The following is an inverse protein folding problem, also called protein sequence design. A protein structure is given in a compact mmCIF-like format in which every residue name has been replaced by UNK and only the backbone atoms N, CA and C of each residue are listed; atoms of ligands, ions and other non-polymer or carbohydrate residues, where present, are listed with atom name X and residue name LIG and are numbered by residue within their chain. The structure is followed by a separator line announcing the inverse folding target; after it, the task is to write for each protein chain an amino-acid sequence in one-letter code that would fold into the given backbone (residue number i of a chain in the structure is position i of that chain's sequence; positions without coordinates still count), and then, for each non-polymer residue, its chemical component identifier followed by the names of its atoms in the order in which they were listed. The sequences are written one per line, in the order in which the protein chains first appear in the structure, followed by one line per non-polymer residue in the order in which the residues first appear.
data_IF_598311486776
#
_entry.id   IF_598311486776
#
_cell.length_a   1.000
_cell.length_b   1.000
_cell.length_c   1.000
_cell.angle_alpha   90.00
_cell.angle_beta   90.00
_cell.angle_gamma   90.00
#
_symmetry.space_group_name_H-M   'P 1'
#
loop_
_entity.id
_entity.type
_entity.pdbx_description
1 polymer ?
#
# COMPACT_ATOMS: atom_id res chain seq x y z
N UNK A 1 25.70 -10.98 -2.52
CA UNK A 1 24.63 -10.49 -2.47
C UNK A 1 24.57 -8.67 -3.13
N UNK A 2 23.69 -8.23 -3.85
CA UNK A 2 23.75 -7.24 -4.62
C UNK A 2 23.95 -5.94 -3.96
N UNK A 3 23.07 -6.24 -2.55
CA UNK A 3 23.66 -4.96 -1.50
C UNK A 3 24.43 -4.89 -1.31
N UNK A 4 25.86 -5.39 -0.91
CA UNK A 4 27.05 -6.01 -0.98
C UNK A 4 27.80 -4.45 -2.31
N UNK A 5 27.33 -5.23 -3.31
CA UNK A 5 28.13 -4.39 -5.01
C UNK A 5 27.50 -3.05 -4.96
N UNK A 6 26.15 -2.89 -4.55
CA UNK A 6 25.63 -2.06 -4.90
C UNK A 6 26.07 -0.71 -3.53
N UNK A 7 26.53 -0.83 -2.04
CA UNK A 7 27.35 -0.38 -1.75
C UNK A 7 28.46 -0.16 -1.70
N UNK A 8 29.61 -0.83 -2.44
CA UNK A 8 30.71 -0.97 -2.99
C UNK A 8 31.18 0.13 -3.90
N UNK A 9 30.06 0.20 -4.64
CA UNK A 9 29.32 1.06 -6.03
C UNK A 9 29.18 2.55 -5.63
N UNK A 10 29.08 2.95 -4.50
CA UNK A 10 27.55 3.84 -4.18
C UNK A 10 28.90 4.92 -4.93
N UNK A 11 30.49 5.20 -4.83
CA UNK A 11 31.05 6.52 -5.13
C UNK A 11 31.50 6.33 -6.42
N UNK A 12 31.03 5.30 -7.24
CA UNK A 12 31.95 4.56 -8.59
C UNK A 12 31.29 5.39 -9.67
N UNK A 13 32.12 5.71 -11.02
CA UNK A 13 31.48 5.80 -11.81
C UNK A 13 31.55 4.96 -12.99
N UNK A 14 29.99 4.98 -13.03
CA UNK A 14 29.21 3.73 -13.94
C UNK A 14 28.09 3.42 -13.71
N UNK A 15 27.36 2.17 -14.16
CA UNK A 15 26.00 1.86 -13.62
C UNK A 15 25.73 -0.08 -13.57
N UNK A 16 25.57 0.05 -12.61
CA UNK A 16 25.33 -1.58 -11.91
C UNK A 16 24.15 -2.16 -12.80
N UNK A 17 24.39 -3.07 -13.32
CA UNK A 17 23.51 -3.84 -14.37
C UNK A 17 23.08 -5.56 -13.74
N UNK A 18 22.47 -5.92 -13.23
CA UNK A 18 22.23 -6.96 -12.48
C UNK A 18 21.46 -8.03 -13.35
N UNK A 19 21.34 -9.43 -13.80
CA UNK A 19 21.06 -10.59 -14.37
C UNK A 19 19.88 -11.29 -12.99
N UNK A 20 18.59 -10.85 -13.79
CA UNK A 20 17.51 -11.66 -13.27
C UNK A 20 17.13 -12.84 -14.06
N UNK A 21 16.69 -14.11 -13.21
CA UNK A 21 16.38 -14.97 -13.90
C UNK A 21 15.04 -14.99 -14.87
N UNK A 22 14.00 -14.36 -14.38
CA UNK A 22 12.65 -13.84 -14.53
C UNK A 22 12.11 -12.83 -14.01
N UNK A 23 10.86 -12.51 -13.88
CA UNK A 23 10.03 -11.18 -13.50
C UNK A 23 9.99 -10.73 -11.99
N UNK A 24 9.66 -12.27 -11.61
CA UNK A 24 10.15 -11.86 -10.09
C UNK A 24 11.61 -11.50 -9.45
N UNK A 25 12.80 -12.42 -9.55
CA UNK A 25 13.82 -12.03 -9.21
C UNK A 25 14.02 -10.55 -10.17
N UNK A 26 13.56 -9.88 -11.08
CA UNK A 26 14.03 -9.02 -10.90
C UNK A 26 13.10 -7.49 -10.17
N UNK A 27 12.18 -8.36 -9.67
CA UNK A 27 10.81 -7.38 -8.67
C UNK A 27 11.94 -7.29 -7.36
N UNK A 28 12.85 -8.16 -7.00
CA UNK A 28 13.70 -8.25 -5.28
C UNK A 28 14.41 -7.35 -6.16
N UNK A 29 15.49 -7.24 -7.36
CA UNK A 29 16.44 -6.24 -7.83
C UNK A 29 16.23 -5.27 -7.96
N UNK A 30 15.20 -4.79 -8.45
CA UNK A 30 14.45 -3.32 -8.47
C UNK A 30 14.75 -2.65 -6.77
N UNK A 31 13.98 -4.06 -6.36
CA UNK A 31 13.64 -3.15 -4.85
C UNK A 31 14.70 -3.28 -3.73
N UNK A 32 16.09 -3.37 -4.01
CA UNK A 32 17.39 -3.85 -3.71
C UNK A 32 18.00 -2.45 -2.98
N UNK A 33 17.61 -2.55 -1.55
CA UNK A 33 18.29 -1.10 -0.52
C UNK A 33 17.27 0.31 -0.63
N UNK A 34 16.31 0.18 -1.49
CA UNK A 34 15.22 1.25 -2.18
C UNK A 34 16.30 1.91 -3.19
N UNK A 35 17.32 1.65 -3.40
CA UNK A 35 18.08 2.61 -4.55
C UNK A 35 18.50 1.49 -6.52
N UNK A 36 17.93 0.24 -5.80
CA UNK A 36 18.00 -0.41 -6.95
C UNK A 36 19.50 -0.97 -7.44
N UNK A 37 19.62 -2.01 -8.23
CA UNK A 37 20.46 -1.35 -9.25
C UNK A 37 20.21 -0.66 -10.31
N UNK A 38 21.27 0.04 -11.29
CA UNK A 38 20.48 0.82 -12.29
C UNK A 38 19.92 0.55 -13.36
N UNK A 39 20.29 -1.07 -13.89
CA UNK A 39 19.39 -1.65 -14.36
C UNK A 39 19.21 -3.06 -14.51
N UNK A 40 18.20 -3.76 -14.78
CA UNK A 40 18.02 -5.15 -14.65
C UNK A 40 18.39 -6.10 -16.30
N UNK A 41 18.70 -7.15 -16.27
CA UNK A 41 19.23 -7.74 -17.33
C UNK A 41 18.24 -8.93 -17.42
N UNK A 42 17.61 -9.02 -17.91
CA UNK A 42 16.62 -10.63 -18.06
C UNK A 42 16.59 -11.12 -19.63
N UNK A 43 17.05 -12.86 -19.30
CA UNK A 43 16.53 -13.37 -20.82
C UNK A 43 15.57 -13.42 -21.73
N UNK A 44 15.25 -13.31 -22.84
CA UNK A 44 14.04 -13.09 -23.19
C UNK A 44 13.79 -14.51 -23.83
N UNK A 45 12.43 -15.00 -23.10
CA UNK A 45 12.45 -17.03 -23.67
C UNK A 45 11.23 -16.67 -24.49
N UNK A 46 10.19 -16.08 -24.37
CA UNK A 46 8.81 -15.92 -24.82
C UNK A 46 8.77 -14.69 -25.13
N UNK A 47 7.75 -14.18 -26.45
CA UNK A 47 7.23 -13.22 -26.70
C UNK A 47 5.80 -12.62 -25.40
N UNK A 48 6.89 -11.27 -25.13
CA UNK A 48 5.92 -10.78 -24.39
C UNK A 48 7.12 -10.62 -23.06
N UNK A 49 8.10 -11.08 -22.32
CA UNK A 49 8.94 -10.73 -21.47
C UNK A 49 9.34 -9.31 -21.45
N UNK A 50 9.73 -9.01 -22.34
CA UNK A 50 10.13 -7.25 -22.38
C UNK A 50 9.19 -6.66 -21.83
N UNK A 51 7.86 -7.05 -21.81
CA UNK A 51 6.74 -5.85 -21.53
C UNK A 51 6.58 -6.26 -20.24
N UNK A 52 6.76 -8.09 -19.71
CA UNK A 52 6.36 -7.73 -18.34
C UNK A 52 7.57 -7.70 -17.30
N UNK A 53 8.90 -7.47 -18.17
CA UNK A 53 10.04 -6.95 -17.25
C UNK A 53 9.70 -5.43 -16.96
N UNK A 54 9.83 -5.13 -18.03
CA UNK A 54 9.13 -3.20 -17.87
C UNK A 54 8.13 -2.77 -16.98
N UNK A 55 6.72 -3.62 -17.17
CA UNK A 55 5.95 -3.55 -16.15
C UNK A 55 6.39 -3.94 -14.14
N UNK A 56 7.75 -5.18 -14.43
CA UNK A 56 7.95 -4.97 -12.81
C UNK A 56 8.73 -3.34 -12.70
N UNK A 57 9.78 -2.87 -13.67
CA UNK A 57 10.60 -1.95 -13.22
C UNK A 57 9.30 -0.47 -12.93
N UNK A 58 8.07 -0.70 -13.32
CA UNK A 58 7.32 0.84 -13.45
C UNK A 58 6.85 1.56 -11.57
N UNK A 59 7.22 0.11 -10.84
CA UNK A 59 6.46 0.77 -9.91
C UNK A 59 5.06 0.70 -9.63
N UNK A 60 4.02 -0.34 -8.65
CA UNK A 60 2.72 0.17 -8.78
C UNK A 60 2.53 1.19 -8.19
N UNK A 61 3.12 2.55 -8.69
CA UNK A 61 2.95 3.44 -8.10
C UNK A 61 2.09 4.50 -9.10
N UNK A 62 0.90 5.51 -8.89
CA UNK A 62 -0.32 5.88 -9.52
C UNK A 62 -0.54 7.49 -8.81
N UNK A 63 -1.60 8.08 -9.39
CA UNK A 63 -2.18 9.05 -8.81
C UNK A 63 -4.11 8.73 -8.46
N UNK A 64 -4.32 9.09 -7.44
CA UNK A 64 -5.59 9.34 -7.27
C UNK A 64 -6.42 10.58 -7.26
N UNK A 65 -7.46 11.35 -7.93
CA UNK A 65 -8.09 12.58 -7.80
C UNK A 65 -9.14 12.12 -6.62
N UNK A 66 -8.91 12.76 -5.30
CA UNK A 66 -9.18 12.83 -4.33
C UNK A 66 -9.63 14.00 -3.95
N UNK A 67 -10.77 13.87 -3.58
CA UNK A 67 -11.94 15.29 -2.90
C UNK A 67 -12.16 14.84 -1.72
N UNK A 68 -12.85 16.23 -1.08
CA UNK A 68 -13.49 15.96 0.32
C UNK A 68 -14.74 15.84 0.68
N UNK A 69 -14.98 14.86 1.09
CA UNK A 69 -16.23 14.72 1.63
C UNK A 69 -16.88 15.66 3.03
N UNK A 70 -17.99 15.87 2.58
CA UNK A 70 -18.55 16.02 4.07
C UNK A 70 -19.24 15.28 4.71
N UNK A 71 -19.01 15.28 5.71
CA UNK A 71 -19.90 14.10 6.97
C UNK A 71 -20.78 14.94 7.44
N UNK A 72 -22.19 14.26 7.47
CA UNK A 72 -22.92 14.29 7.13
C UNK A 72 -23.95 13.54 8.22
N UNK A 73 -23.31 12.65 8.82
CA UNK A 73 -24.01 11.68 10.05
C UNK A 73 -22.73 11.13 11.10
N UNK A 74 -23.11 11.16 11.70
CA UNK A 74 -21.47 10.45 12.41
C UNK A 74 -22.73 9.30 13.83
N UNK A 75 -22.94 8.01 13.83
CA UNK A 75 -23.70 7.29 14.84
C UNK A 75 -22.70 6.03 15.91
N UNK A 76 -23.57 5.79 16.27
CA UNK A 76 -22.89 4.59 17.26
C UNK A 76 -23.64 3.55 16.60
N UNK A 77 -22.72 2.25 16.30
CA UNK A 77 -23.56 1.03 15.83
C UNK A 77 -23.75 -0.06 16.73
N UNK A 78 -22.86 0.10 18.10
CA UNK A 78 -22.46 -1.15 18.61
C UNK A 78 -21.39 -1.88 18.63
N UNK A 79 -21.53 -2.47 19.28
CA UNK A 79 -19.69 -3.71 18.64
C UNK A 79 -19.90 -4.33 18.05
N UNK A 80 -18.51 -4.44 17.28
CA UNK A 80 -18.63 -5.27 15.81
C UNK A 80 -17.34 -5.75 16.00
N UNK A 81 -17.04 -6.50 14.61
CA UNK A 81 -15.37 -6.72 14.39
C UNK A 81 -15.02 -5.47 13.53
N UNK A 82 -14.12 -4.97 13.95
CA UNK A 82 -12.82 -4.67 12.76
C UNK A 82 -11.39 -4.97 12.69
N UNK A 83 -10.90 -4.61 11.41
CA UNK A 83 -9.73 -4.74 11.32
C UNK A 83 -8.57 -3.69 11.36
N UNK A 84 -7.42 -3.91 11.84
CA UNK A 84 -6.48 -3.36 11.79
C UNK A 84 -5.72 -4.02 10.55
N UNK A 85 -5.32 -3.07 9.66
CA UNK A 85 -4.33 -3.35 8.62
C UNK A 85 -2.63 -3.21 9.07
N UNK A 86 -1.68 -4.40 9.45
CA UNK A 86 -0.82 -3.55 9.89
C UNK A 86 0.42 -4.06 8.07
N UNK A 87 0.95 -2.69 7.50
CA UNK A 87 1.97 -3.12 6.67
C UNK A 87 3.12 -3.63 7.13
N UNK A 88 3.68 -3.84 6.08
CA UNK A 88 5.08 -4.45 5.59
C UNK A 88 5.72 -2.90 5.33
N UNK A 89 5.51 -1.61 5.27
CA UNK A 89 6.28 -0.73 5.43
C UNK A 89 5.47 0.59 6.36
N UNK A 90 6.40 1.24 6.86
CA UNK A 90 5.98 2.41 7.15
C UNK A 90 5.32 3.65 6.32
N UNK A 91 4.17 3.97 6.78
CA UNK A 91 3.54 4.89 5.82
C UNK A 91 3.94 6.40 6.14
N UNK A 92 3.94 7.51 5.13
CA UNK A 92 3.94 8.79 5.45
C UNK A 92 3.06 9.97 6.49
N UNK A 93 3.62 10.58 6.49
CA UNK A 93 2.07 11.17 8.00
C UNK A 93 1.06 10.97 7.47
N UNK A 94 0.38 11.66 6.30
CA UNK A 94 -0.53 11.61 5.75
C UNK A 94 -1.30 10.57 4.77
N UNK A 95 -0.18 9.55 4.98
CA UNK A 95 -0.53 8.33 4.30
C UNK A 95 -1.46 7.17 5.05
N UNK A 96 -2.50 6.53 4.09
CA UNK A 96 -2.55 5.38 4.72
C UNK A 96 -3.46 4.46 3.50
N UNK A 97 -4.80 3.97 4.18
CA UNK A 97 -5.45 3.05 2.99
C UNK A 97 -6.94 3.87 2.75
N UNK A 98 -7.73 3.92 1.69
CA UNK A 98 -8.51 4.27 1.26
C UNK A 98 -9.63 3.33 1.90
N UNK A 99 -10.57 2.91 2.60
CA UNK A 99 -11.65 2.15 3.43
C UNK A 99 -13.17 2.70 3.24
N UNK A 100 -14.61 1.68 2.76
CA UNK A 100 -15.68 2.23 2.23
C UNK A 100 -16.34 0.97 2.33
N UNK A 101 -17.67 1.26 2.79
CA UNK A 101 -18.52 0.41 2.92
C UNK A 101 -19.45 0.24 1.48
N UNK A 102 -19.19 0.72 0.39
CA UNK A 102 -18.80 0.83 -1.17
C UNK A 102 -18.08 0.47 -1.84
N UNK A 103 -18.07 -0.35 -2.92
CA UNK A 103 -16.27 -0.48 -3.70
C UNK A 103 -16.19 0.96 -4.28
N UNK A 104 -17.21 1.68 -4.69
CA UNK A 104 -17.43 3.21 -5.12
C UNK A 104 -16.93 4.31 -5.10
N UNK A 105 -16.78 4.04 -3.33
CA UNK A 105 -16.98 5.37 -2.28
C UNK A 105 -16.44 5.23 -1.00
N UNK A 106 -14.82 5.72 -0.86
CA UNK A 106 -14.10 5.24 0.31
C UNK A 106 -13.91 6.25 0.63
N UNK A 107 -12.81 6.72 2.10
CA UNK A 107 -12.60 7.20 2.68
C UNK A 107 -10.81 7.32 2.59
N UNK A 108 -10.09 8.12 2.81
CA UNK A 108 -8.84 7.90 3.26
C UNK A 108 -8.56 8.00 4.75
N UNK A 109 -8.20 6.60 5.28
CA UNK A 109 -8.14 5.87 6.29
C UNK A 109 -6.35 6.29 7.00
N UNK A 110 -6.21 7.59 7.12
CA UNK A 110 -4.78 7.49 7.36
C UNK A 110 -3.86 6.47 8.61
N UNK A 111 -2.73 6.64 8.87
CA UNK A 111 -1.97 5.50 9.58
C UNK A 111 -2.01 6.12 11.13
N UNK A 112 -1.31 5.24 11.65
CA UNK A 112 -1.00 5.55 13.13
C UNK A 112 0.41 6.70 13.46
N UNK A 113 -0.14 7.86 12.74
CA UNK A 113 1.06 8.35 12.45
C UNK A 113 0.57 9.62 13.38
N UNK A 114 -0.70 10.03 13.76
CA UNK A 114 -0.79 11.27 14.45
C UNK A 114 -0.37 10.63 15.87
N UNK A 115 0.58 11.73 16.20
CA UNK A 115 0.30 11.07 18.03
C UNK A 115 -1.01 11.76 19.09
N UNK A 116 -1.21 10.39 19.84
CA UNK A 116 -2.56 10.15 20.91
C UNK A 116 -1.66 10.48 22.40
N UNK A 117 -2.25 10.63 22.94
CA UNK A 117 -1.74 11.13 24.85
C UNK A 117 -1.30 9.99 25.61
N UNK A 118 -1.81 8.63 25.31
CA UNK A 118 -1.58 7.51 25.67
C UNK A 118 -0.69 6.29 24.54
N UNK A 119 -0.26 6.24 23.33
CA UNK A 119 -0.17 5.30 23.42
C UNK A 119 1.23 6.01 21.66
N UNK A 120 2.39 5.34 21.76
CA UNK A 120 3.51 5.55 20.41
C UNK A 120 2.22 5.27 19.43
N UNK A 121 2.75 6.16 17.99
CA UNK A 121 2.87 6.20 16.80
C UNK A 121 3.12 4.88 16.79
N UNK A 122 2.39 4.05 15.73
CA UNK A 122 2.62 2.83 14.65
C UNK A 122 2.37 3.50 13.26
N UNK A 123 3.37 3.79 12.40
CA UNK A 123 3.35 4.79 11.30
C UNK A 123 3.20 3.53 10.00
N UNK A 124 2.76 2.20 10.39
CA UNK A 124 2.73 1.07 9.74
C UNK A 124 1.45 0.54 9.59
N UNK A 125 0.47 0.52 11.09
CA UNK A 125 -0.26 0.21 11.30
C UNK A 125 -1.67 1.34 10.83
N UNK A 126 -3.13 0.59 9.88
CA UNK A 126 -4.52 1.43 9.89
C UNK A 126 -5.48 0.57 10.79
N UNK A 127 -6.12 1.62 11.30
CA UNK A 127 -7.35 1.18 11.82
C UNK A 127 -8.69 1.41 10.51
N UNK A 128 -8.67 -0.02 10.03
CA UNK A 128 -9.17 0.54 8.70
C UNK A 128 -10.85 0.55 9.05
N UNK A 129 -11.48 -0.36 9.42
CA UNK A 129 -12.92 0.00 9.90
C UNK A 129 -13.43 -1.15 10.07
N UNK A 130 -14.62 -1.48 9.15
CA UNK A 130 -15.67 -2.95 10.23
C UNK A 130 -14.86 -4.00 8.62
N UNK A 131 -15.26 -5.35 9.34
CA UNK A 131 -14.68 -6.14 8.09
C UNK A 131 -15.41 -6.49 7.09
N UNK A 132 -16.50 -5.86 6.69
CA UNK A 132 -17.40 -5.85 5.57
C UNK A 132 -16.68 -4.71 4.57
N UNK A 133 -16.02 -3.83 5.49
CA UNK A 133 -16.09 -2.38 4.26
C UNK A 133 -14.58 -3.02 3.17
N UNK A 134 -14.53 -2.21 2.07
CA UNK A 134 -14.06 -2.75 0.71
C UNK A 134 -12.34 -1.45 1.16
N UNK A 135 -11.18 -2.55 0.74
CA UNK A 135 -10.11 -1.29 0.62
C UNK A 135 -9.93 -1.59 -1.19
N UNK A 136 -8.84 -0.39 -1.64
CA UNK A 136 -8.41 -1.14 -2.81
C UNK A 136 -7.27 -2.01 -2.50
N UNK A 137 -6.92 -2.55 -2.85
CA UNK A 137 -5.98 -3.51 -3.89
C UNK A 137 -5.05 -3.35 -4.72
N UNK A 138 -4.28 -4.22 -4.97
CA UNK A 138 -3.71 -3.99 -6.31
C UNK A 138 -4.08 -3.77 -7.75
N UNK A 139 -3.88 -3.32 -9.21
CA UNK A 139 -4.10 -3.58 -9.94
C UNK A 139 -5.73 -2.47 -10.04
N UNK A 140 -6.23 -1.77 -9.28
CA UNK A 140 -7.45 -1.01 -9.12
C UNK A 140 -8.68 -2.11 -8.84
N UNK A 141 -8.34 -3.04 -8.01
CA UNK A 141 -9.58 -4.11 -7.58
C UNK A 141 -9.52 -3.29 -6.30
N UNK A 142 -10.81 -3.74 -5.45
CA UNK A 142 -11.71 -4.06 -4.35
C UNK A 142 -11.28 -5.46 -3.58
N UNK A 143 -11.19 -5.12 -2.27
CA UNK A 143 -10.94 -6.29 -1.29
C UNK A 143 -12.18 -5.48 -0.02
N UNK A 144 -12.33 -6.98 0.53
CA UNK A 144 -13.24 -7.03 1.62
C UNK A 144 -12.03 -7.19 3.04
N UNK A 145 -12.09 -6.01 3.70
CA UNK A 145 -10.97 -5.91 4.91
C UNK A 145 -11.22 -7.28 5.76
N UNK A 146 -11.97 -8.00 5.70
CA UNK A 146 -11.70 -9.28 5.97
C UNK A 146 -11.51 -10.40 5.07
N UNK A 147 -11.04 -10.03 3.79
CA UNK A 147 -10.26 -11.12 2.47
C UNK A 147 -8.73 -10.66 3.38
N UNK A 148 -8.29 -9.44 3.35
CA UNK A 148 -6.74 -9.62 3.89
C UNK A 148 -6.22 -10.64 4.29
N UNK A 149 -5.24 -10.89 4.15
CA UNK A 149 -4.39 -12.02 4.72
C UNK A 149 -2.41 -11.08 4.66
N UNK A 150 -1.80 -11.97 5.57
CA UNK A 150 -0.48 -11.53 5.08
C UNK A 150 0.20 -12.23 4.33
N UNK A 151 0.80 -11.12 3.17
CA UNK A 151 1.24 -11.51 1.84
C UNK A 151 0.08 -10.87 0.42
N UNK A 152 -0.96 -10.13 1.38
CA UNK A 152 -2.28 -9.57 0.53
C UNK A 152 -1.13 -8.49 -0.16
N UNK A 153 -1.59 -7.43 -0.99
CA UNK A 153 -1.49 -6.00 -1.43
C UNK A 153 -2.42 -5.28 -1.17
N UNK A 154 -2.61 -3.68 -0.98
CA UNK A 154 -3.07 -2.91 -0.73
C UNK A 154 -2.68 -1.90 -1.17
N UNK A 155 -3.12 -0.74 -2.11
CA UNK A 155 -2.96 0.36 -2.03
C UNK A 155 -2.32 1.66 -0.84
N UNK A 156 -1.27 2.11 -0.65
CA UNK A 156 -0.99 3.12 0.35
C UNK A 156 -1.64 4.41 -0.88
N UNK A 157 -2.05 5.67 -0.39
CA UNK A 157 -2.63 6.82 -0.36
C UNK A 157 -2.49 7.65 0.23
N UNK A 158 -1.82 8.56 -0.34
CA UNK A 158 -1.66 10.13 0.41
C UNK A 158 -2.67 11.19 0.25
N UNK A 159 -2.64 12.34 0.72
CA UNK A 159 -3.92 13.38 0.97
C UNK A 159 -3.45 13.86 -0.33
N UNK A 160 -2.80 13.83 -1.01
CA UNK A 160 -2.27 14.23 -2.35
C UNK A 160 -2.88 13.72 -3.48
N UNK A 161 -3.46 12.55 -3.10
CA UNK A 161 -3.34 11.41 -3.95
C UNK A 161 -2.51 10.59 -4.63
N UNK A 162 -1.36 10.15 -4.28
CA UNK A 162 -0.59 9.96 -4.70
C UNK A 162 -0.86 8.04 -3.85
N UNK A 163 -0.19 7.62 -4.56
CA UNK A 163 -0.65 6.11 -4.45
C UNK A 163 0.65 5.07 -4.55
N UNK A 164 0.88 4.27 -3.82
CA UNK A 164 1.83 2.78 -3.58
C UNK A 164 1.65 1.63 -3.53
N UNK A 165 2.05 0.21 -4.06
CA UNK A 165 1.36 -0.39 -3.79
C UNK A 165 2.16 -1.12 -2.30
N UNK A 166 1.47 -1.87 -1.20
CA UNK A 166 2.48 -2.27 0.05
C UNK A 166 2.14 -3.53 0.17
N UNK A 167 2.55 -4.17 0.99
CA UNK A 167 2.08 -5.55 1.17
C UNK A 167 1.71 -5.68 2.65
N UNK A 168 0.90 -6.03 3.01
CA UNK A 168 0.20 -6.59 4.18
C UNK A 168 1.13 -7.44 5.11
N UNK A 169 1.54 -7.28 6.58
CA UNK A 169 2.24 -8.31 7.48
C UNK A 169 1.22 -8.26 8.04
N UNK A 170 0.20 -8.02 8.70
CA UNK A 170 -0.98 -8.49 9.51
C UNK A 170 -2.01 -7.82 9.17
N UNK A 171 -3.33 -8.86 9.54
CA UNK A 171 -4.86 -8.03 9.79
C UNK A 171 -4.87 -8.14 11.20
N UNK A 172 -5.26 -7.59 12.31
CA UNK A 172 -5.61 -7.90 13.45
C UNK A 172 -7.35 -7.38 12.97
N UNK A 173 -8.13 -8.48 13.42
CA UNK A 173 -9.66 -8.49 13.88
C UNK A 173 -10.12 -8.59 15.30
N UNK A 174 -10.86 -7.26 16.08
CA UNK A 174 -10.97 -7.34 17.09
C UNK A 174 -12.18 -6.66 16.89
N UNK A 175 -13.19 -6.92 18.53
CA UNK A 175 -14.26 -6.85 18.72
C UNK A 175 -14.32 -4.96 19.63
N UNK A 176 -14.89 -3.76 19.16
CA UNK A 176 -14.47 -3.08 19.18
C UNK A 176 -16.18 -2.15 18.71
N UNK A 177 -16.21 -1.19 19.71
CA UNK A 177 -17.62 -0.14 19.52
C UNK A 177 -17.12 0.48 18.64
N UNK A 178 -17.92 0.29 17.49
CA UNK A 178 -18.06 1.26 16.05
C UNK A 178 -18.84 2.34 15.79
N UNK A 179 -18.40 3.26 14.93
CA UNK A 179 -19.07 4.01 14.90
C UNK A 179 -19.52 4.34 13.14
N UNK A 180 -20.72 4.65 12.45
CA UNK A 180 -21.06 5.12 11.28
C UNK A 180 -21.18 6.17 11.03
N UNK A 181 -19.93 6.31 9.82
CA UNK A 181 -19.85 8.07 9.64
C UNK A 181 -20.55 8.27 8.03
N UNK A 182 -21.26 8.72 7.81
CA UNK A 182 -21.74 8.89 6.44
C UNK A 182 -21.77 10.39 5.98
N UNK A 183 -21.05 9.96 4.69
CA UNK A 183 -20.88 11.20 4.01
C UNK A 183 -20.70 11.78 2.54
N UNK A 184 -20.93 12.79 2.12
CA UNK A 184 -21.28 13.04 0.87
C UNK A 184 -20.12 14.16 0.02
N UNK A 185 -19.93 13.60 -1.29
CA UNK A 185 -18.99 14.52 -1.95
C UNK A 185 -19.70 15.85 -2.78
N UNK A 186 -19.23 16.80 -2.83
CA UNK A 186 -19.55 18.31 -3.71
C UNK A 186 -20.00 17.17 -5.71
N UNK A 187 -21.25 17.24 -6.03
CA UNK A 187 -21.26 16.61 -6.78
C UNK A 187 -20.48 17.08 -8.23
#
# INVERSE_FOLDING_TARGET
PLEIVIAAAADADGAIITMAKNTEEAAVIFGCLQLGSDGVLMPGRSVGDATALKATAAGGTGELLLVELEVTAVSHIGMGERACVDTCSYLGKDEGILVGSHSKGMILCVSETHPLPYMPTRPFRVNAGAIHSYTLADEGRTRYLSELRAGSKVMAVDTKGRTRTVAVGRVKIETRPLISIDAVAAG
#
